data_IF_675032305855
#
_entry.id   IF_675032305855
#
_cell.length_a   1.000
_cell.length_b   1.000
_cell.length_c   1.000
_cell.angle_alpha   90.00
_cell.angle_beta   90.00
_cell.angle_gamma   90.00
#
_symmetry.space_group_name_H-M   'P 1'
#
loop_
_entity.id
_entity.type
_entity.pdbx_description
1 polymer ?
#
# COMPACT_ATOMS: atom_id res chain seq x y z
N UNK A 1 18.58 2.29 0.51
CA UNK A 1 17.39 1.71 -0.33
C UNK A 1 16.20 2.05 0.66
N UNK A 2 15.62 3.22 0.61
CA UNK A 2 14.39 3.62 1.28
C UNK A 2 13.27 2.66 0.92
N UNK A 3 12.22 2.54 1.27
CA UNK A 3 10.59 1.76 0.95
C UNK A 3 10.08 3.25 0.89
N UNK A 4 9.20 2.83 0.11
CA UNK A 4 8.24 4.10 -0.28
C UNK A 4 6.69 2.54 -0.71
N UNK A 5 5.94 3.18 0.55
CA UNK A 5 4.55 2.50 0.32
C UNK A 5 3.67 3.43 -0.61
N UNK A 6 2.48 2.37 -1.16
CA UNK A 6 1.98 3.36 -2.04
C UNK A 6 0.38 2.85 -2.06
N UNK A 7 -0.30 2.97 -1.86
CA UNK A 7 -1.76 2.51 -1.67
C UNK A 7 -2.50 3.54 -3.20
N UNK A 8 -3.12 2.51 -3.88
CA UNK A 8 -3.75 2.72 -5.44
C UNK A 8 -5.05 1.74 -5.37
N UNK A 9 -5.83 2.50 -5.98
CA UNK A 9 -7.17 1.62 -6.12
C UNK A 9 -6.82 0.28 -7.03
N UNK A 10 -8.05 -0.74 -7.04
CA UNK A 10 -7.59 -1.94 -7.78
C UNK A 10 -7.90 -1.54 -9.52
N UNK A 11 -8.37 -0.54 -9.74
CA UNK A 11 -8.51 -0.35 -11.10
C UNK A 11 -7.19 0.48 -11.92
N UNK A 12 -5.82 0.74 -10.71
CA UNK A 12 -5.08 1.50 -11.24
C UNK A 12 -4.97 2.57 -11.67
N UNK A 13 -5.30 3.52 -11.08
CA UNK A 13 -5.23 5.30 -11.52
C UNK A 13 -4.14 5.71 -11.62
N UNK A 14 -4.09 6.45 -12.38
CA UNK A 14 -2.16 7.12 -12.42
C UNK A 14 -1.98 7.86 -10.95
N UNK A 15 -2.87 7.93 -9.83
CA UNK A 15 -2.03 8.79 -8.77
C UNK A 15 -2.42 7.66 -7.69
N UNK A 16 -1.46 7.46 -6.81
CA UNK A 16 -1.86 7.08 -5.23
C UNK A 16 -3.00 7.56 -4.30
N UNK A 17 -3.40 6.90 -3.78
CA UNK A 17 -4.88 7.16 -2.92
C UNK A 17 -3.80 7.61 -1.43
N UNK A 18 -3.08 7.13 -1.17
CA UNK A 18 -2.12 7.34 -0.33
C UNK A 18 -0.36 6.88 -0.45
N UNK A 19 0.33 7.38 0.69
CA UNK A 19 1.81 7.44 0.39
C UNK A 19 1.79 7.48 1.81
N UNK A 20 3.47 6.75 1.85
CA UNK A 20 4.19 6.36 2.81
C UNK A 20 5.35 6.22 3.62
N UNK A 21 6.35 6.42 4.30
CA UNK A 21 7.94 5.78 3.93
C UNK A 21 7.55 4.34 4.84
N UNK A 22 6.87 4.16 5.94
CA UNK A 22 6.43 2.97 6.79
C UNK A 22 4.52 2.90 6.59
N UNK A 23 4.41 1.54 7.24
CA UNK A 23 2.90 1.59 7.14
C UNK A 23 2.03 2.32 7.97
N UNK A 24 2.85 2.93 9.01
CA UNK A 24 2.94 3.85 9.91
C UNK A 24 2.16 5.28 9.24
N UNK A 25 3.10 5.77 8.31
CA UNK A 25 2.93 6.59 7.88
C UNK A 25 1.31 6.38 6.49
N UNK A 26 1.68 5.27 5.85
CA UNK A 26 0.55 5.37 4.90
C UNK A 26 -1.13 4.59 6.08
N UNK A 27 -0.66 4.35 7.33
CA UNK A 27 -2.34 4.14 7.66
C UNK A 27 -2.46 5.86 8.08
N UNK A 28 -2.02 6.67 8.61
CA UNK A 28 -2.16 7.93 8.82
C UNK A 28 -2.39 8.59 7.92
N UNK A 29 -2.12 7.97 6.86
CA UNK A 29 -2.18 9.32 5.23
C UNK A 29 -3.76 8.08 5.08
N UNK A 30 -4.08 7.13 4.70
CA UNK A 30 -5.01 6.48 4.23
C UNK A 30 -6.23 6.52 5.06
N UNK A 31 -6.13 6.95 6.27
CA UNK A 31 -6.77 6.46 7.34
C UNK A 31 -7.63 5.11 7.59
N UNK A 32 -6.37 4.20 7.07
CA UNK A 32 -6.62 2.68 7.43
C UNK A 32 -5.69 2.25 8.77
N UNK A 33 -6.31 1.43 9.35
CA UNK A 33 -5.39 0.54 10.45
C UNK A 33 -4.74 -0.19 9.57
N UNK A 34 -3.36 -0.27 10.54
CA UNK A 34 -1.99 -0.91 10.40
C UNK A 34 -2.10 -2.24 9.91
N UNK A 35 -3.53 -2.81 10.78
CA UNK A 35 -3.12 -4.27 10.89
C UNK A 35 -4.38 -4.67 9.17
N UNK A 36 -5.37 -3.77 8.64
CA UNK A 36 -5.80 -3.84 7.72
C UNK A 36 -4.88 -4.17 6.31
N UNK A 37 -3.97 -2.82 6.66
CA UNK A 37 -2.97 -2.86 5.63
C UNK A 37 -1.90 -4.21 5.65
N UNK A 38 -1.50 -4.46 6.78
CA UNK A 38 -1.01 -5.72 7.05
C UNK A 38 -1.41 -6.66 6.03
N UNK A 39 -2.78 -7.07 6.55
CA UNK A 39 -3.62 -8.31 5.97
C UNK A 39 -3.87 -8.29 4.83
N UNK A 40 -4.41 -7.13 3.91
CA UNK A 40 -3.96 -6.74 2.35
C UNK A 40 -2.85 -7.02 2.16
N UNK A 41 -1.87 -6.53 2.33
CA UNK A 41 -0.09 -7.39 1.74
C UNK A 41 -0.02 -8.37 1.90
N UNK A 42 -0.16 -9.28 2.83
CA UNK A 42 -0.46 -10.96 3.02
C UNK A 42 -1.27 -11.40 2.08
N UNK A 43 -2.56 -10.78 1.79
CA UNK A 43 -2.94 -11.75 0.77
C UNK A 43 -3.01 -10.98 -0.70
N UNK A 44 -1.75 -10.23 -1.18
CA UNK A 44 -1.73 -9.53 -2.38
C UNK A 44 -0.67 -10.61 -2.88
N UNK A 45 0.59 -11.05 -1.61
CA UNK A 45 1.35 -11.80 -1.95
C UNK A 45 1.07 -13.02 -1.72
N UNK A 46 0.28 -13.64 -1.55
CA UNK A 46 -0.87 -15.03 -1.60
C UNK A 46 -1.52 -15.13 -2.97
N UNK A 47 -1.56 -13.90 -3.96
CA UNK A 47 -2.29 -14.11 -5.30
C UNK A 47 -3.95 -13.89 -4.68
N UNK A 48 -4.55 -13.68 -3.87
CA UNK A 48 -5.94 -13.25 -3.86
C UNK A 48 -6.45 -12.33 -4.01
N UNK A 49 -7.41 -12.66 -5.33
CA UNK A 49 -7.97 -11.41 -5.64
C UNK A 49 -8.18 -10.60 -4.63
N UNK A 50 -7.94 -8.78 -5.26
CA UNK A 50 -7.58 -7.64 -4.79
C UNK A 50 -9.24 -7.24 -5.13
N UNK A 51 -9.53 -6.43 -3.95
CA UNK A 51 -10.26 -5.33 -4.10
C UNK A 51 -10.60 -4.14 -3.62
N UNK A 52 -10.95 -3.07 -4.19
CA UNK A 52 -10.86 -1.86 -3.82
C UNK A 52 -9.55 -0.85 -3.79
N UNK A 53 -8.42 -1.47 -3.24
CA UNK A 53 -6.80 -0.87 -3.48
C UNK A 53 -5.74 -2.12 -3.29
N UNK A 54 -4.92 -1.96 -4.37
CA UNK A 54 -4.01 -2.66 -3.68
C UNK A 54 -2.81 -1.89 -2.88
N UNK A 55 -1.44 -2.42 -2.70
CA UNK A 55 -0.17 -1.68 -1.91
C UNK A 55 0.75 -1.74 -2.32
N UNK A 56 1.46 -1.46 -2.96
CA UNK A 56 2.57 -1.01 -3.83
C UNK A 56 4.07 -0.44 -2.94
N UNK A 57 5.15 -1.42 -3.05
CA UNK A 57 6.23 -1.36 -2.42
C UNK A 57 7.18 -0.85 -3.28
N UNK A 58 7.95 0.54 -3.65
CA UNK A 58 8.89 0.94 -4.45
C UNK A 58 10.39 1.00 -3.63
N UNK A 59 11.08 0.53 -4.21
CA UNK A 59 12.49 0.38 -3.38
C UNK A 59 13.09 1.51 -4.35
N UNK A 60 13.64 3.02 -3.50
CA UNK A 60 14.31 3.61 -3.86
C UNK A 60 15.93 4.09 -3.39
N UNK A 61 16.56 3.95 -4.47
CA UNK A 61 18.69 4.28 -4.30
C UNK A 61 18.24 5.90 -4.32
N UNK A 62 19.26 6.66 -3.21
CA UNK A 62 19.27 7.94 -2.25
C UNK A 62 19.90 8.97 -3.48
#
# INVERSE_FOLDING_TARGET
MEKLYFMVTADELEWPIAVGRSIEELARDSGKAEGTIYTKMRNQRKGLKIKDYKVEVVEVEE
#
